data_IF_633156563139
#
_entry.id   IF_633156563139
#
_cell.length_a   1.000
_cell.length_b   1.000
_cell.length_c   1.000
_cell.angle_alpha   90.00
_cell.angle_beta   90.00
_cell.angle_gamma   90.00
#
_symmetry.space_group_name_H-M   'P 1'
#
loop_
_entity.id
_entity.type
_entity.pdbx_description
1 polymer ?
#
# COMPACT_ATOMS: atom_id res chain seq x y z
N UNK A 1 -35.68 10.08 53.46
CA UNK A 1 -34.34 9.25 53.33
C UNK A 1 -33.41 10.01 52.58
N UNK A 2 -32.62 10.95 52.99
CA UNK A 2 -31.25 10.49 53.46
C UNK A 2 -30.23 10.51 52.70
N UNK A 3 -29.45 11.89 52.98
CA UNK A 3 -28.14 12.61 52.09
C UNK A 3 -26.84 11.01 52.29
N UNK A 4 -26.03 10.84 51.04
CA UNK A 4 -24.69 11.40 51.64
C UNK A 4 -23.83 11.28 50.70
N UNK A 5 -22.72 12.29 50.23
CA UNK A 5 -22.00 12.38 49.48
C UNK A 5 -20.65 12.00 50.65
N UNK A 6 -19.79 10.60 50.06
CA UNK A 6 -18.25 10.65 49.78
C UNK A 6 -17.34 11.07 48.94
N UNK A 7 -16.28 11.92 49.03
CA UNK A 7 -15.07 12.10 48.82
C UNK A 7 -14.15 10.68 49.19
N UNK A 8 -13.44 10.58 48.48
CA UNK A 8 -12.20 9.32 48.86
C UNK A 8 -10.79 9.45 48.22
N UNK A 9 -9.75 10.28 48.52
CA UNK A 9 -8.69 9.83 47.42
C UNK A 9 -8.14 8.39 48.19
N UNK A 10 -7.65 7.97 47.13
CA UNK A 10 -6.39 7.31 47.48
C UNK A 10 -5.65 6.25 46.25
N UNK A 11 -4.58 6.35 45.49
CA UNK A 11 -3.59 5.72 45.18
C UNK A 11 -4.00 3.93 44.68
N UNK A 12 -2.98 3.19 43.98
CA UNK A 12 -3.24 1.80 43.39
C UNK A 12 -3.26 1.48 42.13
N UNK A 13 -2.53 0.69 41.78
CA UNK A 13 -2.13 0.28 40.48
C UNK A 13 -2.74 -0.99 39.56
N UNK A 14 -2.96 -1.27 38.65
CA UNK A 14 -3.43 -2.46 37.91
C UNK A 14 -4.70 -2.61 37.86
N UNK A 15 -5.63 -2.41 36.44
CA UNK A 15 -5.75 -3.32 35.18
C UNK A 15 -5.76 -2.90 34.58
N UNK A 16 -5.50 -3.26 32.91
CA UNK A 16 -5.91 -3.37 31.61
C UNK A 16 -6.54 -4.51 31.05
N UNK A 17 -7.76 -3.64 30.12
CA UNK A 17 -8.52 -4.58 29.43
C UNK A 17 -9.26 -3.40 28.32
N UNK A 18 -9.01 -3.25 27.57
CA UNK A 18 -9.17 -3.76 26.50
C UNK A 18 -10.48 -3.51 25.91
N UNK A 19 -10.73 -2.20 24.73
CA UNK A 19 -11.39 -2.28 23.78
C UNK A 19 -11.05 -1.51 22.57
N UNK A 20 -10.16 -2.19 22.20
CA UNK A 20 -9.97 -1.53 20.75
C UNK A 20 -11.15 -2.39 19.83
N UNK A 21 -12.01 -1.59 19.33
CA UNK A 21 -13.11 -1.65 18.44
C UNK A 21 -12.70 -1.21 16.93
N UNK A 22 -11.69 -2.34 16.50
CA UNK A 22 -11.71 -2.12 15.14
C UNK A 22 -12.44 -2.26 14.13
N UNK A 23 -13.01 -0.96 13.72
CA UNK A 23 -13.85 -0.57 12.82
C UNK A 23 -13.17 -1.46 11.58
N UNK A 24 -13.55 -2.59 10.96
CA UNK A 24 -13.38 -2.98 9.75
C UNK A 24 -14.43 -2.18 8.74
N UNK A 25 -13.55 -0.98 8.37
CA UNK A 25 -14.71 -0.28 7.42
C UNK A 25 -14.63 -1.54 6.15
N UNK A 26 -15.49 -2.03 5.75
CA UNK A 26 -15.07 -3.05 4.41
C UNK A 26 -15.27 -1.50 3.42
N UNK A 27 -14.10 -1.08 2.48
CA UNK A 27 -14.13 -0.42 2.14
C UNK A 27 -15.28 -0.78 0.29
N UNK A 28 -16.10 0.39 -0.31
CA UNK A 28 -16.47 -0.33 -1.27
C UNK A 28 -15.87 -0.44 -2.16
N UNK A 29 -16.27 -1.54 -3.23
CA UNK A 29 -15.20 -2.07 -4.40
C UNK A 29 -15.42 -1.25 -5.60
N UNK A 30 -16.64 -0.13 -5.71
CA UNK A 30 -16.26 0.91 -7.27
C UNK A 30 -16.46 1.90 -6.12
N UNK A 31 -15.53 2.93 -7.62
CA UNK A 31 -15.40 4.35 -7.47
C UNK A 31 -16.37 5.58 -7.21
N UNK A 32 -17.57 4.61 -7.88
CA UNK A 32 -19.38 5.89 -7.79
C UNK A 32 -19.78 5.83 -6.44
N UNK A 33 -19.58 4.37 -5.22
CA UNK A 33 -20.12 4.16 -3.81
C UNK A 33 -19.30 5.43 -3.07
N UNK A 34 -17.76 5.50 -3.61
CA UNK A 34 -17.10 6.18 -2.52
C UNK A 34 -17.27 7.72 -2.67
N UNK A 35 -18.21 8.29 -3.56
CA UNK A 35 -18.50 9.50 -4.39
C UNK A 35 -20.02 9.69 -3.57
N UNK A 36 -20.90 8.58 -3.69
CA UNK A 36 -22.10 8.86 -2.66
C UNK A 36 -22.09 8.78 -1.68
N UNK A 37 -21.49 8.11 -0.97
CA UNK A 37 -21.37 8.45 0.82
C UNK A 37 -20.49 9.70 1.27
N UNK A 38 -20.02 10.43 0.05
CA UNK A 38 -18.96 12.08 0.32
C UNK A 38 -20.67 12.77 -0.09
N UNK A 39 -21.42 12.91 -0.46
CA UNK A 39 -22.67 13.81 -0.87
C UNK A 39 -23.29 13.80 0.26
N UNK A 40 -23.83 12.42 0.98
CA UNK A 40 -24.95 12.88 1.55
C UNK A 40 -24.79 13.19 3.19
N UNK A 41 -23.52 13.46 3.43
CA UNK A 41 -23.54 14.13 5.00
C UNK A 41 -22.42 14.66 5.10
N UNK A 42 -22.49 15.73 4.75
CA UNK A 42 -21.36 17.15 5.01
C UNK A 42 -20.74 17.23 6.80
N UNK A 43 -21.71 16.66 7.60
CA UNK A 43 -20.80 16.87 9.24
C UNK A 43 -20.46 15.11 9.47
N UNK A 44 -20.44 15.14 8.87
CA UNK A 44 -19.51 13.59 9.10
C UNK A 44 -18.33 13.07 8.87
N UNK A 45 -17.46 14.23 8.27
CA UNK A 45 -15.87 13.79 7.52
C UNK A 45 -15.31 14.91 8.21
N UNK A 46 -14.92 15.13 9.98
CA UNK A 46 -14.06 14.59 10.88
C UNK A 46 -13.32 13.32 10.86
N UNK A 47 -13.27 12.69 9.23
CA UNK A 47 -12.94 11.41 9.23
C UNK A 47 -11.59 11.83 9.79
N UNK A 48 -10.83 11.65 10.97
CA UNK A 48 -9.62 11.32 11.39
C UNK A 48 -9.00 10.18 10.67
N UNK A 49 -8.47 10.89 9.48
CA UNK A 49 -7.46 9.79 8.64
C UNK A 49 -6.09 9.69 9.46
N UNK A 50 -6.50 8.86 9.99
CA UNK A 50 -5.33 8.14 10.44
C UNK A 50 -4.09 7.63 9.46
N UNK A 51 -3.34 8.34 9.93
CA UNK A 51 -2.39 8.48 8.80
C UNK A 51 -1.81 6.63 8.82
N UNK A 52 -1.44 6.24 7.58
CA UNK A 52 -0.68 4.85 7.47
C UNK A 52 0.23 4.58 8.06
N UNK A 53 0.80 3.80 9.16
CA UNK A 53 1.47 3.28 9.68
C UNK A 53 2.40 3.14 8.44
N UNK A 54 3.20 3.91 8.30
CA UNK A 54 4.17 4.05 6.89
C UNK A 54 5.50 2.87 7.45
N UNK A 55 5.67 2.02 6.23
CA UNK A 55 7.51 1.66 5.91
C UNK A 55 7.94 2.48 6.22
N UNK A 56 9.00 1.88 7.11
CA UNK A 56 10.25 3.37 7.67
C UNK A 56 11.59 2.36 7.54
N UNK A 57 12.69 2.93 7.40
CA UNK A 57 14.08 2.62 7.28
C UNK A 57 14.18 2.68 9.16
N UNK A 58 13.67 3.10 9.66
CA UNK A 58 13.77 2.95 11.65
C UNK A 58 13.34 1.15 11.78
N UNK A 59 12.01 1.23 11.34
CA UNK A 59 11.06 0.18 11.30
C UNK A 59 11.78 -1.34 10.75
N UNK A 60 12.64 -0.98 9.33
CA UNK A 60 13.12 -2.38 9.05
C UNK A 60 14.23 -2.25 9.75
N UNK A 61 14.85 -1.65 10.35
CA UNK A 61 16.49 -1.57 11.15
C UNK A 61 16.24 -2.19 12.20
N UNK A 62 15.13 -1.76 12.74
CA UNK A 62 14.61 -2.51 14.63
C UNK A 62 14.74 -4.11 14.41
N UNK A 63 13.99 -4.39 12.89
CA UNK A 63 13.65 -5.99 13.03
C UNK A 63 14.91 -6.32 11.97
N UNK A 64 15.73 -5.99 11.35
CA UNK A 64 17.25 -6.74 11.07
C UNK A 64 17.97 -6.98 12.46
N UNK A 65 18.31 -5.88 13.49
CA UNK A 65 18.75 -5.87 14.61
C UNK A 65 18.49 -6.71 15.25
N UNK A 66 17.14 -7.28 15.30
CA UNK A 66 16.78 -8.75 16.54
C UNK A 66 16.62 -9.99 15.59
N UNK A 67 16.57 -9.88 14.20
CA UNK A 67 16.96 -11.49 13.16
C UNK A 67 18.16 -11.31 13.20
N UNK A 68 19.53 -10.48 13.20
CA UNK A 68 20.76 -10.91 13.15
C UNK A 68 21.51 -11.69 13.99
N UNK A 69 20.98 -11.63 15.40
CA UNK A 69 21.55 -12.66 16.48
C UNK A 69 20.89 -13.78 16.65
N UNK A 70 19.87 -14.38 15.72
CA UNK A 70 19.40 -15.98 16.02
C UNK A 70 19.98 -16.77 15.32
N UNK A 71 20.10 -17.90 15.61
CA UNK A 71 20.54 -18.95 15.80
C UNK A 71 20.54 -19.73 13.98
N UNK A 72 21.56 -19.62 13.84
CA UNK A 72 21.42 -20.88 12.27
C UNK A 72 21.11 -19.35 10.95
N UNK A 73 21.65 -18.27 11.40
CA UNK A 73 21.95 -17.00 10.53
C UNK A 73 23.19 -17.39 9.84
N UNK A 74 23.39 -17.82 8.90
CA UNK A 74 24.11 -17.69 7.59
C UNK A 74 24.36 -16.51 7.04
N UNK A 75 25.42 -16.57 6.23
CA UNK A 75 25.86 -15.74 5.36
C UNK A 75 24.64 -14.92 3.65
N UNK A 76 24.65 -16.44 3.67
CA UNK A 76 23.42 -16.13 2.64
C UNK A 76 21.53 -15.80 3.33
N UNK A 77 21.46 -16.10 4.48
CA UNK A 77 20.44 -15.48 5.27
C UNK A 77 20.84 -14.21 5.73
N UNK A 78 21.61 -13.30 6.18
CA UNK A 78 22.38 -12.20 6.72
C UNK A 78 22.01 -11.38 5.13
N UNK A 79 22.57 -11.44 4.16
CA UNK A 79 22.71 -10.68 2.81
C UNK A 79 21.26 -10.55 2.27
N UNK A 80 20.60 -11.99 2.61
CA UNK A 80 19.06 -11.85 1.68
C UNK A 80 18.20 -10.19 2.72
N UNK A 81 18.27 -10.02 4.08
CA UNK A 81 17.52 -9.50 4.84
C UNK A 81 18.62 -8.16 4.93
N UNK A 82 20.07 -7.82 4.67
CA UNK A 82 20.17 -6.65 4.22
C UNK A 82 20.05 -5.99 2.99
N UNK A 83 19.95 -7.03 2.02
CA UNK A 83 19.27 -6.76 0.62
C UNK A 83 17.85 -6.15 0.84
N UNK A 84 17.15 -6.75 1.36
CA UNK A 84 15.28 -6.42 1.95
C UNK A 84 15.44 -4.79 2.61
N UNK A 85 16.66 -4.64 3.80
CA UNK A 85 17.04 -3.33 4.23
C UNK A 85 17.03 -2.03 3.13
N UNK A 86 17.96 -2.47 2.28
CA UNK A 86 18.10 -1.29 1.81
C UNK A 86 17.18 -1.08 0.50
N UNK A 87 16.63 -1.77 -0.13
CA UNK A 87 15.54 -2.25 -1.19
C UNK A 87 14.23 -1.14 -0.31
N UNK A 88 13.94 -1.61 1.18
CA UNK A 88 13.04 -0.85 1.93
C UNK A 88 13.54 0.77 1.94
N UNK A 89 14.88 0.95 2.50
CA UNK A 89 15.53 2.33 2.62
C UNK A 89 15.23 3.41 1.06
N UNK A 90 15.78 2.83 -0.04
CA UNK A 90 15.63 3.06 -1.31
C UNK A 90 13.86 3.98 -1.90
N UNK A 91 13.12 2.36 -1.27
CA UNK A 91 11.63 3.09 -1.37
C UNK A 91 10.73 4.17 -1.07
N UNK A 92 11.35 3.49 0.37
CA UNK A 92 11.00 4.99 1.47
C UNK A 92 11.35 6.23 0.97
N UNK A 93 12.34 6.49 0.45
CA UNK A 93 13.00 7.96 -0.25
C UNK A 93 12.18 8.32 -1.64
N UNK A 94 11.98 7.48 -2.14
CA UNK A 94 11.09 7.79 -3.60
C UNK A 94 9.83 8.11 -3.37
N UNK A 95 9.29 7.07 -1.88
CA UNK A 95 7.85 7.68 -1.58
C UNK A 95 7.87 8.74 -0.90
N UNK A 96 8.83 9.20 -0.14
CA UNK A 96 8.48 10.97 0.30
C UNK A 96 9.02 11.80 -1.00
N UNK A 97 9.47 11.38 -1.83
CA UNK A 97 9.92 12.55 -2.94
C UNK A 97 8.74 12.96 -3.49
N UNK A 98 8.10 11.44 -3.94
CA UNK A 98 7.20 11.60 -4.79
C UNK A 98 5.49 12.02 -3.86
N UNK A 99 5.53 12.05 -2.82
CA UNK A 99 4.26 12.61 -1.82
C UNK A 99 4.86 13.90 -1.84
N UNK A 100 6.30 14.61 -1.64
CA UNK A 100 6.58 15.86 -1.60
C UNK A 100 6.19 16.56 -2.98
N UNK A 101 6.18 15.94 -4.01
CA UNK A 101 6.11 16.59 -5.82
C UNK A 101 4.65 16.72 -5.76
N UNK A 102 3.98 14.93 -5.63
CA UNK A 102 2.85 15.37 -6.10
C UNK A 102 1.67 16.08 -4.74
N UNK A 103 1.78 16.26 -3.83
CA UNK A 103 0.87 16.68 -3.06
C UNK A 103 0.18 16.11 -1.90
N UNK A 104 0.74 15.04 -1.40
CA UNK A 104 -0.01 14.11 -0.85
C UNK A 104 -0.39 14.88 0.97
N UNK A 105 -1.49 14.40 1.05
CA UNK A 105 -2.07 15.31 2.34
C UNK A 105 -2.59 16.32 2.39
N UNK A 106 -2.17 17.25 1.09
CA UNK A 106 -2.55 18.89 0.65
C UNK A 106 -4.03 19.03 0.45
N UNK A 107 -4.54 19.83 1.24
CA UNK A 107 -5.87 20.26 0.76
C UNK A 107 -6.02 21.04 -0.31
N UNK A 108 -5.36 21.09 -1.77
CA UNK A 108 -5.92 22.25 -2.64
C UNK A 108 -7.01 22.41 -3.14
N UNK A 109 -7.28 23.70 -3.51
CA UNK A 109 -8.42 24.27 -4.05
C UNK A 109 -7.83 24.11 -5.61
N UNK A 110 -9.20 23.20 -6.03
CA UNK A 110 -9.49 22.82 -7.05
C UNK A 110 -8.76 22.93 -9.04
N UNK A 111 -8.41 24.42 -8.73
CA UNK A 111 -8.60 25.28 -9.95
C UNK A 111 -7.32 25.20 -10.50
N UNK A 112 -6.09 24.46 -10.64
CA UNK A 112 -5.06 24.56 -11.36
C UNK A 112 -4.75 23.42 -12.17
N UNK A 113 -5.23 23.18 -13.03
CA UNK A 113 -4.06 21.99 -13.85
C UNK A 113 -2.58 22.67 -13.71
N UNK A 114 -1.64 21.44 -13.10
CA UNK A 114 -0.31 21.75 -12.87
C UNK A 114 0.42 21.74 -14.34
N UNK A 115 1.53 22.54 -14.13
CA UNK A 115 2.35 22.44 -15.13
C UNK A 115 2.89 21.14 -16.06
N UNK A 116 2.61 21.24 -17.11
CA UNK A 116 3.31 19.90 -18.12
C UNK A 116 4.43 19.28 -17.84
N UNK A 117 5.97 20.16 -17.57
CA UNK A 117 7.00 19.89 -17.00
C UNK A 117 6.51 18.84 -15.38
N UNK A 118 6.01 19.37 -14.35
CA UNK A 118 5.33 18.98 -13.00
C UNK A 118 4.64 17.82 -13.41
N UNK A 119 3.67 17.55 -14.42
CA UNK A 119 2.95 16.06 -14.83
C UNK A 119 4.05 15.26 -15.31
N UNK A 120 4.77 15.49 -15.59
CA UNK A 120 6.08 14.44 -16.39
C UNK A 120 6.76 14.22 -15.07
N UNK A 121 7.15 15.46 -14.52
CA UNK A 121 7.90 15.36 -13.20
C UNK A 121 7.14 14.28 -12.41
N UNK A 122 6.03 14.12 -11.64
CA UNK A 122 5.58 13.49 -10.69
C UNK A 122 4.85 11.97 -11.39
N UNK A 123 4.72 11.41 -12.59
CA UNK A 123 4.75 10.82 -13.27
C UNK A 123 6.53 9.82 -13.64
N UNK A 124 7.03 10.72 -13.82
CA UNK A 124 8.39 9.57 -13.59
C UNK A 124 8.74 9.24 -12.27
N UNK A 125 7.99 9.82 -11.18
CA UNK A 125 8.42 9.66 -9.62
C UNK A 125 7.51 8.43 -9.50
N UNK A 126 6.08 8.51 -9.69
CA UNK A 126 4.88 7.41 -10.25
C UNK A 126 5.84 6.18 -10.58
N UNK A 127 6.55 6.14 -11.64
CA UNK A 127 7.29 5.14 -12.71
C UNK A 127 8.41 4.59 -11.84
N UNK A 128 9.18 5.41 -10.95
CA UNK A 128 10.29 5.15 -10.15
C UNK A 128 9.86 4.11 -8.90
N UNK A 129 8.61 4.81 -7.95
CA UNK A 129 8.27 4.28 -6.84
C UNK A 129 7.91 2.57 -7.37
N UNK A 130 6.92 2.94 -8.38
CA UNK A 130 5.90 1.35 -8.80
C UNK A 130 7.31 0.34 -9.14
N UNK A 131 8.39 0.67 -10.50
CA UNK A 131 9.59 0.33 -10.08
C UNK A 131 10.17 -0.60 -8.54
N UNK A 132 10.31 0.39 -7.96
CA UNK A 132 10.66 -0.11 -6.67
C UNK A 132 10.64 -0.57 -5.53
N UNK A 133 8.82 -0.37 -5.62
CA UNK A 133 7.84 -1.63 -4.84
C UNK A 133 7.89 -2.92 -5.30
N UNK A 134 7.90 -3.52 -6.75
CA UNK A 134 8.36 -4.54 -6.86
C UNK A 134 9.47 -5.35 -6.62
N UNK A 135 10.39 -4.15 -6.80
CA UNK A 135 12.05 -4.84 -6.12
C UNK A 135 11.80 -5.10 -5.04
N UNK A 136 11.51 -4.35 -4.41
CA UNK A 136 11.42 -4.28 -3.08
C UNK A 136 10.29 -5.68 -2.13
N UNK A 137 9.32 -5.90 -3.16
CA UNK A 137 8.65 -7.05 -2.92
C UNK A 137 9.29 -8.49 -3.59
N UNK A 138 10.32 -8.07 -4.47
CA UNK A 138 11.36 -9.30 -5.15
C UNK A 138 12.23 -9.52 -3.88
N UNK A 139 12.48 -8.88 -2.90
CA UNK A 139 14.03 -9.05 -1.83
C UNK A 139 13.17 -9.67 -0.69
N UNK A 140 11.57 -9.04 -0.96
CA UNK A 140 11.12 -9.96 0.66
C UNK A 140 11.17 -11.29 0.07
N UNK A 141 10.16 -11.90 -1.31
CA UNK A 141 10.44 -13.11 -1.62
C UNK A 141 11.37 -14.12 -1.44
N UNK A 142 12.84 -13.19 -2.21
CA UNK A 142 14.28 -13.65 -1.93
C UNK A 142 14.59 -14.42 -0.09
N UNK A 143 14.06 -13.63 0.55
CA UNK A 143 14.17 -13.83 2.00
C UNK A 143 13.57 -14.75 1.86
N UNK A 144 12.28 -15.17 2.08
CA UNK A 144 11.02 -16.39 2.20
C UNK A 144 12.04 -17.41 1.67
N UNK A 145 12.71 -17.68 0.96
CA UNK A 145 13.34 -18.72 0.32
C UNK A 145 14.65 -19.18 1.01
N UNK A 146 15.35 -18.24 1.57
CA UNK A 146 16.57 -18.16 2.65
C UNK A 146 16.09 -18.75 3.67
N UNK A 147 14.92 -18.77 4.16
CA UNK A 147 14.10 -19.48 5.17
C UNK A 147 13.09 -20.40 4.78
N UNK A 148 13.78 -21.15 3.70
CA UNK A 148 12.57 -22.51 3.64
C UNK A 148 12.28 -23.57 4.91
N UNK A 149 12.98 -23.42 5.91
CA UNK A 149 12.71 -24.35 6.75
C UNK A 149 11.56 -23.49 7.99
N UNK A 150 11.37 -22.40 7.66
CA UNK A 150 10.28 -21.70 8.43
C UNK A 150 8.97 -21.52 7.18
N UNK A 151 9.25 -20.85 6.33
CA UNK A 151 8.25 -20.55 5.21
C UNK A 151 7.64 -21.57 4.71
N UNK A 152 8.09 -22.65 4.33
CA UNK A 152 8.10 -23.77 3.46
C UNK A 152 8.17 -23.25 1.89
N UNK A 153 7.43 -24.26 0.95
CA UNK A 153 7.63 -24.05 -0.09
C UNK A 153 6.53 -23.28 -1.03
N UNK A 154 6.99 -21.64 -0.32
CA UNK A 154 6.36 -20.56 -1.06
C UNK A 154 6.14 -20.15 -1.81
N UNK A 155 5.59 -20.28 -3.60
CA UNK A 155 5.73 -19.92 -4.40
C UNK A 155 6.08 -18.64 -5.43
N UNK A 156 7.56 -18.91 -4.99
CA UNK A 156 8.50 -17.66 -5.79
C UNK A 156 8.39 -17.57 -6.89
N UNK A 157 7.63 -18.34 -7.97
CA UNK A 157 8.26 -18.13 -9.33
C UNK A 157 7.99 -16.84 -10.28
N UNK A 158 6.19 -16.07 -9.64
CA UNK A 158 5.90 -14.86 -9.86
C UNK A 158 5.34 -14.27 -8.79
N UNK A 159 5.59 -13.13 -8.83
CA UNK A 159 5.01 -12.18 -7.69
C UNK A 159 3.87 -12.13 -7.17
N UNK A 160 3.01 -12.90 -8.39
CA UNK A 160 1.35 -13.10 -8.35
C UNK A 160 1.70 -14.22 -7.44
N UNK A 161 2.35 -15.43 -8.02
CA UNK A 161 2.21 -16.59 -6.94
C UNK A 161 2.72 -16.52 -5.45
N UNK A 162 3.76 -16.02 -5.59
CA UNK A 162 4.22 -15.32 -3.85
C UNK A 162 2.90 -15.20 -3.37
N UNK A 163 2.60 -13.60 -3.65
CA UNK A 163 1.24 -12.82 -2.99
C UNK A 163 0.04 -14.21 -2.55
N UNK A 164 -0.18 -15.01 -3.65
CA UNK A 164 -1.25 -15.44 -3.30
C UNK A 164 -0.95 -16.62 -2.54
N UNK A 165 0.05 -17.34 -2.18
CA UNK A 165 0.89 -18.06 -1.27
C UNK A 165 0.72 -17.42 0.18
N UNK A 166 1.53 -16.10 -0.08
CA UNK A 166 1.59 -15.32 1.12
C UNK A 166 0.03 -15.13 1.81
N UNK A 167 -0.95 -14.74 1.19
CA UNK A 167 -1.99 -14.39 1.11
C UNK A 167 -2.80 -15.96 1.97
N UNK A 168 -2.84 -16.77 1.17
CA UNK A 168 -3.42 -18.56 1.79
C UNK A 168 -2.61 -19.19 3.07
N UNK A 169 -1.05 -18.85 3.50
CA UNK A 169 -1.03 -19.27 4.85
C UNK A 169 -1.16 -18.06 5.55
N UNK A 170 -1.19 -16.78 5.16
CA UNK A 170 -0.96 -15.65 6.45
C UNK A 170 -2.60 -14.96 6.08
N UNK A 171 -3.95 -15.34 6.52
CA UNK A 171 -5.27 -15.02 6.32
C UNK A 171 -5.41 -13.37 5.80
N UNK A 172 -4.70 -12.78 7.19
CA UNK A 172 -4.79 -11.53 7.72
C UNK A 172 -3.81 -11.02 6.72
N UNK A 173 -3.20 -11.25 5.96
CA UNK A 173 -2.46 -10.49 4.92
C UNK A 173 -3.50 -10.05 3.61
N UNK A 174 -4.35 -10.87 3.35
CA UNK A 174 -4.92 -10.73 2.01
C UNK A 174 -5.74 -9.60 1.39
N UNK A 175 -5.88 -8.96 2.11
CA UNK A 175 -6.06 -7.33 1.79
C UNK A 175 -4.60 -6.38 1.71
N UNK A 176 -3.71 -6.65 1.97
CA UNK A 176 -2.27 -6.22 1.63
C UNK A 176 -1.67 -6.51 0.41
N UNK A 177 -2.16 -8.32 0.40
CA UNK A 177 -1.57 -8.67 -1.12
C UNK A 177 -2.11 -8.45 -2.21
N UNK A 178 -3.93 -8.35 -1.95
CA UNK A 178 -4.46 -7.50 -2.87
C UNK A 178 -4.00 -6.15 -3.50
N UNK A 179 -4.31 -5.40 -2.54
CA UNK A 179 -3.60 -4.53 -2.68
C UNK A 179 -1.95 -3.99 -3.83
N UNK A 180 -1.15 -5.10 -3.44
CA UNK A 180 0.34 -5.16 -3.51
C UNK A 180 0.22 -5.94 -5.00
N UNK A 181 -1.26 -6.60 -5.44
CA UNK A 181 -0.88 -7.14 -6.93
C UNK A 181 -1.69 -6.36 -7.59
N UNK A 182 -2.73 -5.11 -7.33
CA UNK A 182 -2.83 -4.32 -8.30
C UNK A 182 -1.31 -3.11 -8.37
N UNK A 183 -0.69 -2.91 -7.20
CA UNK A 183 0.21 -2.12 -8.02
C UNK A 183 1.43 -2.99 -8.69
N UNK A 184 1.47 -4.12 -8.74
CA UNK A 184 1.93 -4.81 -9.74
C UNK A 184 1.50 -4.70 -11.32
N UNK A 185 0.23 -5.00 -10.75
CA UNK A 185 -0.52 -4.89 -12.30
C UNK A 185 -0.45 -3.21 -12.66
N UNK A 186 -0.54 -2.35 -11.75
CA UNK A 186 -0.20 -0.81 -12.60
C UNK A 186 1.27 -0.77 -12.85
N UNK A 187 2.49 -1.24 -12.34
CA UNK A 187 3.68 -0.98 -12.83
C UNK A 187 3.52 -2.47 -14.35
N UNK A 188 2.97 -3.40 -14.60
CA UNK A 188 3.15 -3.98 -15.80
C UNK A 188 2.44 -3.29 -16.67
N UNK A 189 1.36 -1.79 -16.76
CA UNK A 189 1.31 -0.95 -17.91
C UNK A 189 2.40 0.23 -17.95
N UNK A 190 3.00 0.43 -16.88
CA UNK A 190 3.86 1.32 -17.33
C UNK A 190 4.94 0.31 -17.98
N UNK A 191 5.56 -0.55 -17.51
CA UNK A 191 6.60 -1.68 -18.57
C UNK A 191 6.47 -2.25 -20.38
N UNK A 192 5.02 -2.11 -20.04
CA UNK A 192 4.19 -2.66 -21.28
C UNK A 192 3.10 -2.03 -21.72
N UNK A 193 3.68 -0.78 -22.10
CA UNK A 193 1.49 0.24 -22.96
C UNK A 193 1.60 -0.65 -24.06
N UNK A 194 1.71 -1.26 -24.95
CA UNK A 194 1.74 -1.63 -25.72
C UNK A 194 0.74 -2.86 -25.47
N UNK A 195 0.91 -3.67 -24.27
CA UNK A 195 0.46 -4.89 -24.59
C UNK A 195 -1.18 -4.97 -23.76
N UNK A 196 -1.74 -4.23 -23.34
CA UNK A 196 -3.13 -3.55 -23.27
C UNK A 196 -3.35 -2.35 -23.87
N UNK A 197 -4.39 -2.46 -24.56
CA UNK A 197 -4.75 -1.26 -25.77
C UNK A 197 -4.89 0.80 -25.17
N UNK A 198 -3.96 0.62 -23.94
CA UNK A 198 -3.83 1.87 -23.39
C UNK A 198 -3.29 2.61 -24.44
N UNK A 199 -4.27 3.77 -24.70
CA UNK A 199 -4.37 5.41 -25.37
C UNK A 199 -3.13 6.05 -24.98
N UNK A 200 -2.93 6.59 -23.58
CA UNK A 200 -2.45 7.51 -22.75
C UNK A 200 -2.63 7.29 -21.46
N UNK A 201 -1.85 7.94 -20.82
CA UNK A 201 -1.97 8.97 -19.03
C UNK A 201 -2.63 9.91 -18.97
N UNK A 202 -3.25 10.14 -17.90
CA UNK A 202 -3.41 11.72 -17.73
C UNK A 202 -2.88 12.29 -16.46
N UNK A 203 -2.69 13.25 -16.30
CA UNK A 203 -2.88 13.77 -14.43
C UNK A 203 -4.19 13.99 -14.13
N UNK A 204 -4.42 13.61 -12.98
CA UNK A 204 -6.02 13.75 -12.51
C UNK A 204 -5.54 14.61 -10.39
N UNK A 205 -6.20 15.70 -10.17
CA UNK A 205 -5.80 16.36 -8.79
C UNK A 205 -7.68 16.12 -8.04
N UNK A 206 -7.26 15.19 -7.44
CA UNK A 206 -8.51 15.20 -6.10
C UNK A 206 -8.81 15.71 -5.06
N UNK A 207 -9.58 16.21 -3.89
CA UNK A 207 -10.03 16.86 -3.10
C UNK A 207 -9.63 15.51 -1.85
N UNK A 208 -9.32 14.93 -2.19
CA UNK A 208 -9.31 13.55 -1.02
C UNK A 208 -7.85 13.39 -0.74
N UNK A 209 -7.73 14.57 -0.93
CA UNK A 209 -6.15 14.89 -0.21
C UNK A 209 -4.83 13.49 -1.02
N UNK A 210 -4.93 13.03 -2.01
CA UNK A 210 -4.18 12.40 -2.57
C UNK A 210 -3.24 12.88 -3.39
N UNK A 211 -3.82 14.66 -3.69
CA UNK A 211 -2.74 15.03 -4.65
C UNK A 211 -2.61 14.73 -6.02
N UNK A 212 -1.96 15.29 -6.77
CA UNK A 212 -1.60 14.86 -8.34
C UNK A 212 -1.55 13.13 -8.36
N UNK A 213 -2.52 12.86 -9.13
CA UNK A 213 -2.93 11.79 -9.40
C UNK A 213 -2.28 10.94 -10.84
N UNK A 214 -1.96 9.82 -11.58
CA UNK A 214 -1.67 9.52 -12.30
C UNK A 214 -2.46 8.15 -12.78
N UNK A 215 -3.23 8.91 -13.63
CA UNK A 215 -4.06 7.77 -14.43
C UNK A 215 -3.80 7.44 -15.52
N UNK A 216 -4.07 5.40 -16.03
CA UNK A 216 -4.26 5.37 -17.38
C UNK A 216 -5.37 4.87 -17.97
N UNK A 217 -5.54 5.24 -19.46
CA UNK A 217 -7.05 4.80 -19.69
C UNK A 217 -6.29 4.20 -21.23
N UNK A 218 -7.65 3.69 -21.60
CA UNK A 218 -7.58 3.57 -23.26
C UNK A 218 -8.87 3.06 -23.60
N UNK A 219 -9.36 2.40 -24.66
CA UNK A 219 -10.35 1.77 -25.18
C UNK A 219 -10.76 0.37 -24.66
N UNK A 220 -11.79 -0.13 -24.85
CA UNK A 220 -11.82 -1.73 -24.60
C UNK A 220 -11.08 -2.29 -26.25
N UNK A 221 -10.57 -3.52 -26.06
CA UNK A 221 -10.63 -4.06 -27.01
C UNK A 221 -11.73 -4.89 -27.80
N UNK A 222 -11.82 -5.33 -29.22
CA UNK A 222 -12.86 -5.43 -30.36
C UNK A 222 -13.78 -6.47 -29.64
N UNK A 223 -13.11 -7.49 -28.70
CA UNK A 223 -13.98 -8.34 -27.63
C UNK A 223 -14.93 -7.24 -26.68
N UNK A 224 -14.85 -6.50 -26.49
CA UNK A 224 -14.96 -5.80 -25.09
C UNK A 224 -14.07 -5.70 -23.61
N UNK A 225 -13.49 -6.25 -23.93
CA UNK A 225 -11.79 -6.89 -22.68
C UNK A 225 -11.56 -5.44 -22.21
N UNK A 226 -11.75 -5.06 -21.22
CA UNK A 226 -10.62 -4.14 -20.41
C UNK A 226 -9.54 -4.54 -19.45
N UNK A 227 -8.31 -4.08 -18.94
CA UNK A 227 -7.45 -4.09 -18.56
C UNK A 227 -7.46 -4.84 -17.10
N UNK A 228 -7.19 -6.03 -16.48
CA UNK A 228 -7.32 -6.41 -15.35
C UNK A 228 -6.69 -5.46 -13.95
N UNK A 229 -7.69 -4.99 -13.42
CA UNK A 229 -7.51 -4.04 -12.53
C UNK A 229 -7.96 -2.61 -12.78
N UNK A 230 -8.20 -2.38 -13.90
CA UNK A 230 -9.18 -0.94 -14.90
C UNK A 230 -10.67 -1.34 -14.49
N UNK A 231 -11.16 -0.29 -13.80
CA UNK A 231 -12.66 0.22 -14.00
C UNK A 231 -12.99 0.88 -15.02
N UNK A 232 -14.49 0.45 -15.62
CA UNK A 232 -14.96 1.20 -16.46
C UNK A 232 -15.43 2.65 -16.05
N UNK A 233 -15.15 3.64 -17.15
CA UNK A 233 -15.81 4.74 -17.04
C UNK A 233 -16.86 4.94 -16.65
N UNK A 234 -17.67 5.58 -16.12
CA UNK A 234 -19.05 5.68 -15.90
C UNK A 234 -19.58 6.97 -15.60
N UNK A 235 -18.51 8.19 -15.66
CA UNK A 235 -18.77 9.62 -15.44
C UNK A 235 -18.22 10.09 -16.36
N UNK A 236 -18.61 11.62 -16.61
CA UNK A 236 -17.86 12.05 -17.47
C UNK A 236 -16.03 12.37 -17.19
N UNK A 237 -15.48 11.69 -18.10
CA UNK A 237 -14.03 11.76 -17.97
C UNK A 237 -13.46 12.87 -19.07
N UNK A 238 -12.07 13.43 -18.52
CA UNK A 238 -11.66 14.58 -19.70
C UNK A 238 -11.57 14.19 -20.88
N UNK A 239 -11.34 12.81 -21.15
CA UNK A 239 -11.10 12.73 -22.39
C UNK A 239 -11.99 11.29 -22.92
N UNK A 240 -12.43 10.85 -24.30
CA UNK A 240 -12.94 9.26 -24.94
C UNK A 240 -11.81 8.45 -24.10
N UNK A 241 -12.17 7.54 -23.19
CA UNK A 241 -12.23 6.19 -22.86
C UNK A 241 -13.12 5.24 -21.97
N UNK A 242 -12.87 3.59 -22.69
CA UNK A 242 -14.03 3.24 -21.96
C UNK A 242 -13.42 2.40 -20.37
N UNK A 243 -12.23 2.60 -20.31
CA UNK A 243 -11.81 2.49 -19.20
C UNK A 243 -10.60 3.58 -18.43
N UNK A 244 -10.38 3.52 -17.02
CA UNK A 244 -9.60 3.83 -16.61
C UNK A 244 -8.88 2.95 -15.60
N UNK A 245 -7.54 3.36 -15.45
CA UNK A 245 -6.62 2.58 -14.00
C UNK A 245 -5.99 3.48 -13.13
N UNK A 246 -6.43 3.70 -12.03
CA UNK A 246 -5.94 3.96 -11.03
C UNK A 246 -4.98 3.61 -10.17
N UNK A 247 -3.69 4.18 -9.92
CA UNK A 247 -2.64 3.56 -9.38
C UNK A 247 -3.51 3.55 -7.63
N UNK A 248 -2.59 2.22 -7.04
CA UNK A 248 -3.12 2.38 -5.65
C UNK A 248 -2.27 3.30 -4.96
N UNK A 249 -3.18 4.20 -3.82
CA UNK A 249 -2.44 5.29 -3.28
C UNK A 249 -1.09 4.81 -2.98
N UNK A 250 0.05 5.33 -2.90
CA UNK A 250 1.09 5.28 -2.19
C UNK A 250 1.25 4.50 -1.03
N UNK A 251 1.15 6.26 0.59
CA UNK A 251 0.76 5.68 1.53
C UNK A 251 0.20 4.19 1.69
N UNK A 252 -1.36 3.62 0.95
CA UNK A 252 -1.36 2.36 1.21
C UNK A 252 -0.65 1.04 1.08
N UNK A 253 -0.08 1.25 -0.44
CA UNK A 253 0.85 0.16 -1.04
C UNK A 253 1.98 0.13 0.03
N UNK A 254 2.69 1.02 0.65
CA UNK A 254 3.42 1.01 1.91
C UNK A 254 3.23 0.47 3.56
N UNK A 255 2.16 0.61 3.53
CA UNK A 255 1.03 0.10 4.81
C UNK A 255 1.05 -1.36 4.18
N UNK A 256 0.58 -1.71 3.09
CA UNK A 256 0.02 -3.37 2.56
C UNK A 256 1.70 -4.35 2.45
N UNK A 257 2.67 -3.37 2.19
CA UNK A 257 4.00 -3.68 2.20
C UNK A 257 4.18 -4.29 4.03
N UNK A 258 4.30 -3.26 4.51
CA UNK A 258 4.84 -3.18 6.06
C UNK A 258 3.67 -4.04 6.44
N UNK A 259 2.53 -4.19 6.32
CA UNK A 259 2.14 -5.86 6.85
C UNK A 259 2.54 -7.25 6.63
N UNK A 260 2.49 -6.71 5.45
CA UNK A 260 3.32 -8.22 4.62
C UNK A 260 4.64 -8.41 5.55
N UNK A 261 5.63 -7.52 5.85
CA UNK A 261 6.55 -7.74 6.14
C UNK A 261 6.72 -8.12 7.89
N UNK A 262 6.01 -7.17 8.68
CA UNK A 262 5.34 -7.96 9.63
C UNK A 262 5.05 -9.30 10.20
N UNK A 263 3.63 -9.46 9.30
CA UNK A 263 3.49 -10.98 9.03
C UNK A 263 4.59 -11.81 8.77
N UNK A 264 5.49 -12.14 7.85
CA UNK A 264 6.28 -12.76 7.91
C UNK A 264 7.64 -12.83 8.55
N UNK A 265 8.14 -11.60 8.74
CA UNK A 265 9.00 -11.74 10.16
C UNK A 265 8.91 -11.82 11.32
N UNK A 266 7.26 -12.04 11.91
CA UNK A 266 7.11 -12.49 13.06
C UNK A 266 6.97 -13.61 12.81
N UNK A 267 6.92 -14.46 12.16
CA UNK A 267 7.12 -15.84 11.90
C UNK A 267 8.52 -16.02 12.38
N UNK A 268 9.77 -15.45 12.15
CA UNK A 268 11.48 -15.60 11.87
C UNK A 268 11.45 -15.67 13.69
N UNK A 269 11.09 -14.69 14.22
CA UNK A 269 11.61 -14.24 15.90
C UNK A 269 10.83 -15.33 16.51
N UNK A 270 10.01 -16.09 16.06
CA UNK A 270 9.14 -16.88 17.11
C UNK A 270 9.80 -18.76 16.74
N UNK A 271 10.38 -18.85 16.01
CA UNK A 271 10.81 -19.98 15.67
C UNK A 271 12.30 -20.62 16.01
N UNK A 272 12.82 -21.75 16.55
CA UNK A 272 14.10 -22.14 17.10
C UNK A 272 14.76 -22.45 15.85
N UNK A 273 15.42 -22.60 15.36
CA UNK A 273 16.52 -22.84 13.99
C UNK A 273 17.05 -23.55 14.03
#
# INVERSE_FOLDING_TARGET
>A
MTVSILNGTSAGLCDAVDEHRVWIISMPSNFAERNTLLEMNPTLVEKVVVPPRLLSVQFINNWADRLYPLPGMDYGRTRAIANYVEAVGRLTLKSEQLANTAGFFTTMTMRSIPPAHHQHEVFDLYESYFQGLYKTLSTLAAVTVRFQTVYGDLKVRSMKKFLDAVAGKYPDTKAACELLELARLYRTHLDHPAGDAVSNWLSFRTEDGRGLRILFYGYKSNSGGIPKGAELVTFPFPTDADWVYDAPFVPYANQALRDLTEALFSELEHQEF
#
